data_IF_591593759851
#
_entry.id   IF_591593759851
#
_cell.length_a   1.000
_cell.length_b   1.000
_cell.length_c   1.000
_cell.angle_alpha   90.00
_cell.angle_beta   90.00
_cell.angle_gamma   90.00
#
_symmetry.space_group_name_H-M   'P 1'
#
loop_
_entity.id
_entity.type
_entity.pdbx_description
1 polymer ?
#
# COMPACT_ATOMS: atom_id res chain seq x y z
N UNK A 1 12.44 -29.14 42.25
CA UNK A 1 11.99 -30.12 40.80
C UNK A 1 11.13 -28.92 40.22
N UNK A 2 11.04 -28.54 39.15
CA UNK A 2 11.74 -28.62 38.26
C UNK A 2 12.00 -27.24 37.42
N UNK A 3 13.60 -27.29 36.51
CA UNK A 3 13.59 -26.35 35.47
C UNK A 3 13.57 -26.96 33.92
N UNK A 4 12.78 -26.62 33.30
CA UNK A 4 12.03 -26.59 32.29
C UNK A 4 13.10 -25.73 31.31
N UNK A 5 14.14 -26.06 30.42
CA UNK A 5 14.89 -25.54 29.56
C UNK A 5 13.92 -25.59 27.87
N UNK A 6 14.36 -25.06 27.18
CA UNK A 6 14.90 -24.56 25.38
C UNK A 6 14.76 -25.30 24.54
N UNK A 7 14.63 -24.78 23.34
CA UNK A 7 14.56 -25.11 22.07
C UNK A 7 13.07 -26.02 21.54
N UNK A 8 12.15 -25.20 20.07
CA UNK A 8 12.96 -25.38 18.69
C UNK A 8 12.48 -24.07 18.18
N UNK A 9 13.78 -23.69 17.86
CA UNK A 9 13.63 -23.02 16.10
C UNK A 9 12.55 -23.97 15.16
N UNK A 10 12.40 -23.12 14.05
CA UNK A 10 12.29 -23.79 12.57
C UNK A 10 10.74 -23.65 12.27
N UNK A 11 10.38 -22.59 11.86
CA UNK A 11 9.23 -22.69 10.51
C UNK A 11 9.27 -21.36 9.68
N UNK A 12 10.99 -21.55 8.88
CA UNK A 12 10.80 -20.62 7.92
C UNK A 12 10.19 -21.06 7.00
N UNK A 13 8.60 -20.59 6.48
CA UNK A 13 7.81 -21.54 5.43
C UNK A 13 8.70 -21.05 4.11
N UNK A 14 9.24 -21.39 3.35
CA UNK A 14 9.59 -20.84 2.00
C UNK A 14 8.96 -21.17 1.11
N UNK A 15 7.95 -20.98 0.74
CA UNK A 15 6.88 -21.43 0.02
C UNK A 15 5.60 -20.48 -0.16
N UNK A 16 5.76 -19.28 -0.60
CA UNK A 16 4.62 -17.73 -0.95
C UNK A 16 4.73 -18.28 -1.95
N UNK A 17 4.83 -19.41 -2.86
CA UNK A 17 4.16 -18.82 -4.40
C UNK A 17 3.72 -17.57 -4.35
N UNK A 18 3.83 -16.76 -5.32
CA UNK A 18 3.15 -15.55 -5.57
C UNK A 18 1.77 -15.93 -6.54
N UNK A 19 0.99 -15.77 -5.84
CA UNK A 19 0.03 -16.27 -6.17
C UNK A 19 -0.14 -15.39 -8.12
N UNK A 20 -0.58 -16.01 -9.07
CA UNK A 20 -0.45 -14.90 -10.31
C UNK A 20 -1.90 -14.33 -10.41
N UNK A 21 -2.67 -14.20 -9.76
CA UNK A 21 -3.69 -13.74 -9.11
C UNK A 21 -3.88 -12.98 -7.90
N UNK A 22 -2.71 -12.38 -7.56
CA UNK A 22 -2.31 -11.15 -6.85
C UNK A 22 -3.85 -10.08 -6.93
N UNK A 23 -4.68 -10.61 -6.65
CA UNK A 23 -5.97 -9.78 -7.08
C UNK A 23 -5.64 -8.08 -7.12
N UNK A 24 -6.13 -7.64 -8.44
CA UNK A 24 -6.10 -6.03 -8.06
C UNK A 24 -7.09 -5.73 -6.94
N UNK A 25 -5.89 -5.08 -6.29
CA UNK A 25 -7.04 -4.83 -4.97
C UNK A 25 -7.54 -3.37 -5.61
N UNK A 26 -8.65 -2.98 -4.96
CA UNK A 26 -9.31 -2.03 -5.20
C UNK A 26 -8.41 -0.84 -4.21
N UNK A 27 -7.73 -0.75 -3.47
CA UNK A 27 -7.06 -0.54 -2.82
C UNK A 27 -5.68 -0.70 -3.20
N UNK A 28 -4.85 0.50 -2.78
CA UNK A 28 -3.46 0.01 -2.45
C UNK A 28 -2.66 0.74 -1.14
N UNK A 29 -2.39 -0.19 -0.30
CA UNK A 29 -1.91 -0.72 0.61
C UNK A 29 -0.62 -0.20 1.12
N UNK A 30 -0.10 0.59 1.78
CA UNK A 30 0.79 0.66 2.71
C UNK A 30 2.42 0.05 2.13
N UNK A 31 2.34 -1.37 2.13
CA UNK A 31 3.62 -2.02 1.54
C UNK A 31 3.41 -2.52 0.31
N UNK A 32 2.27 -1.63 -0.61
CA UNK A 32 2.04 -2.37 -2.36
C UNK A 32 3.00 -1.27 -2.90
N UNK A 33 3.82 -2.16 -4.06
CA UNK A 33 4.45 -1.10 -5.01
C UNK A 33 3.33 0.15 -5.78
N UNK A 34 4.91 1.09 -5.39
CA UNK A 34 4.26 2.47 -5.77
C UNK A 34 5.20 3.22 -6.75
N UNK A 35 4.45 3.72 -7.70
CA UNK A 35 5.45 4.58 -8.77
C UNK A 35 6.27 5.64 -8.19
N UNK A 36 7.85 5.38 -8.44
CA UNK A 36 8.62 6.49 -8.17
C UNK A 36 8.41 7.50 -8.71
N UNK A 37 8.20 7.27 -9.93
CA UNK A 37 7.89 8.59 -10.97
C UNK A 37 6.53 8.58 -11.70
N UNK A 38 5.85 9.65 -11.24
CA UNK A 38 4.38 9.66 -11.22
C UNK A 38 4.11 10.65 -12.80
N UNK A 39 5.14 10.96 -13.34
CA UNK A 39 4.95 12.53 -14.44
C UNK A 39 5.48 11.58 -15.88
N UNK A 40 5.25 9.80 -15.58
CA UNK A 40 5.51 9.34 -17.21
C UNK A 40 4.30 8.52 -17.56
N UNK A 41 2.90 8.47 -15.84
CA UNK A 41 2.23 8.03 -16.14
C UNK A 41 0.78 8.83 -16.69
N UNK A 42 -0.02 7.94 -17.69
CA UNK A 42 -1.37 8.97 -18.07
C UNK A 42 -1.75 9.15 -17.16
N UNK A 43 -2.86 9.83 -17.52
CA UNK A 43 -3.66 10.85 -16.58
C UNK A 43 -5.22 9.91 -15.92
N UNK A 44 -5.30 8.50 -17.27
CA UNK A 44 -6.21 7.76 -16.57
C UNK A 44 -5.91 6.81 -15.51
N UNK A 45 -4.46 6.58 -15.63
CA UNK A 45 -3.93 5.78 -14.68
C UNK A 45 -3.29 6.55 -13.03
N UNK A 46 -3.13 7.84 -13.20
CA UNK A 46 -2.72 8.47 -12.42
C UNK A 46 -4.29 8.74 -11.42
N UNK A 47 -5.43 9.00 -11.78
CA UNK A 47 -6.66 9.16 -11.54
C UNK A 47 -7.18 7.60 -10.78
N UNK A 48 -6.65 7.03 -11.47
CA UNK A 48 -7.12 4.70 -11.41
C UNK A 48 -6.05 4.98 -9.87
N UNK A 49 -4.41 5.63 -9.86
CA UNK A 49 -4.19 5.51 -8.69
C UNK A 49 -4.22 6.02 -7.50
N UNK A 50 -5.33 7.19 -7.66
CA UNK A 50 -5.65 8.63 -6.83
C UNK A 50 -7.08 7.85 -5.92
N UNK A 51 -7.79 7.04 -6.65
CA UNK A 51 -8.65 6.40 -6.33
C UNK A 51 -8.71 4.89 -5.36
N UNK A 52 -7.33 4.70 -5.79
CA UNK A 52 -7.10 3.29 -5.41
C UNK A 52 -6.32 3.83 -3.80
N UNK A 53 -6.01 5.13 -3.67
CA UNK A 53 -5.55 5.41 -2.22
C UNK A 53 -6.77 5.70 -1.51
N UNK A 54 -7.87 6.90 -2.44
CA UNK A 54 -8.75 6.62 -1.59
C UNK A 54 -9.43 5.68 -0.82
N UNK A 55 -9.31 4.87 -1.74
CA UNK A 55 -10.50 3.34 -0.78
C UNK A 55 -9.40 2.90 0.13
N UNK A 56 -8.00 2.86 0.05
CA UNK A 56 -7.28 2.10 1.36
C UNK A 56 -7.63 3.33 2.20
N UNK A 57 -7.40 4.79 2.32
CA UNK A 57 -7.74 5.46 3.62
C UNK A 57 -8.91 5.42 4.16
N UNK A 58 -9.99 5.41 3.22
CA UNK A 58 -11.14 5.24 3.79
C UNK A 58 -11.32 3.63 4.92
N UNK A 59 -10.92 2.80 4.18
CA UNK A 59 -10.60 1.20 4.97
C UNK A 59 -9.55 1.61 5.90
N UNK A 60 -8.50 2.56 6.25
CA UNK A 60 -7.44 2.88 7.33
C UNK A 60 -8.14 3.64 8.27
N UNK A 61 -8.99 4.41 8.04
CA UNK A 61 -9.75 5.77 8.77
C UNK A 61 -10.55 4.53 9.37
N UNK A 62 -11.59 3.76 9.09
CA UNK A 62 -12.57 2.49 9.75
C UNK A 62 -11.76 1.43 10.75
N UNK A 63 -10.73 1.48 10.30
CA UNK A 63 -10.28 -0.27 10.61
C UNK A 63 -8.64 0.06 11.92
N UNK A 64 -8.29 1.73 11.55
CA UNK A 64 -7.25 1.42 11.84
C UNK A 64 -7.39 2.53 13.55
N UNK A 65 -7.37 2.32 14.55
CA UNK A 65 -7.82 3.26 16.19
C UNK A 65 -6.64 4.53 15.89
N UNK A 66 -5.58 4.20 15.17
CA UNK A 66 -4.75 5.33 15.47
C UNK A 66 -4.45 6.63 13.91
N UNK A 67 -5.15 6.09 13.18
CA UNK A 67 -5.76 6.97 12.17
C UNK A 67 -5.34 6.20 10.47
N UNK A 68 -5.15 6.78 9.77
CA UNK A 68 -4.14 6.22 8.18
C UNK A 68 -2.91 5.90 8.29
N UNK A 69 -2.30 5.05 7.87
CA UNK A 69 -0.73 4.83 7.53
C UNK A 69 -0.18 5.83 6.95
N UNK A 70 0.84 6.97 7.63
CA UNK A 70 1.55 7.40 7.13
C UNK A 70 2.28 7.70 5.50
N UNK A 71 2.75 6.73 5.30
CA UNK A 71 2.79 6.50 3.97
C UNK A 71 1.79 6.26 2.97
N UNK A 72 0.42 6.00 2.96
CA UNK A 72 -0.91 6.58 2.14
C UNK A 72 -0.98 7.80 2.33
N UNK A 73 -1.05 8.50 3.31
CA UNK A 73 -0.87 10.13 3.05
C UNK A 73 0.26 10.35 2.24
N UNK A 74 1.44 10.24 2.49
CA UNK A 74 2.42 10.69 1.15
C UNK A 74 2.63 10.27 -0.06
N UNK A 75 1.77 9.04 0.12
CA UNK A 75 1.31 9.02 -1.87
C UNK A 75 0.28 9.49 -2.23
N UNK A 76 -0.70 10.10 -1.15
CA UNK A 76 -2.02 10.65 -1.71
C UNK A 76 -1.55 12.14 -1.88
N UNK A 77 -0.33 12.81 -1.58
CA UNK A 77 -0.24 13.97 -1.40
C UNK A 77 0.65 14.34 -2.99
N UNK A 78 1.48 12.92 -3.22
CA UNK A 78 2.38 13.10 -4.59
C UNK A 78 1.44 12.94 -5.73
N UNK A 79 0.19 12.19 -5.78
CA UNK A 79 -0.59 12.31 -6.79
C UNK A 79 -1.32 13.39 -6.76
N UNK A 80 -1.75 13.93 -6.02
CA UNK A 80 -2.77 14.95 -6.02
C UNK A 80 -1.66 16.85 -6.71
N UNK A 81 -0.21 16.33 -6.27
CA UNK A 81 0.76 17.69 -6.26
C UNK A 81 0.65 17.21 -8.16
N UNK A 82 0.69 15.66 -8.40
CA UNK A 82 0.78 15.70 -10.00
C UNK A 82 -0.42 15.91 -10.67
N UNK A 83 -1.24 15.92 -9.95
CA UNK A 83 -3.17 16.32 -10.38
C UNK A 83 -3.28 17.63 -10.97
N UNK A 84 -2.54 18.32 -9.60
CA UNK A 84 -2.40 19.66 -9.86
C UNK A 84 -1.89 20.42 -10.88
N UNK A 85 -0.34 20.01 -10.78
CA UNK A 85 0.63 19.93 -11.87
C UNK A 85 -0.16 20.19 -13.20
N UNK A 86 -0.69 19.00 -13.89
CA UNK A 86 -1.49 18.73 -14.90
C UNK A 86 -2.88 19.87 -15.12
N UNK A 87 -3.48 19.97 -13.96
CA UNK A 87 -4.65 20.87 -14.61
C UNK A 87 -4.37 22.17 -14.60
N UNK A 88 -3.22 23.02 -14.13
CA UNK A 88 -2.56 23.83 -14.29
C UNK A 88 -1.37 24.18 -15.45
N UNK A 89 -1.11 22.85 -16.52
CA UNK A 89 -0.27 23.24 -17.46
C UNK A 89 -0.82 23.79 -18.67
#
# INVERSE_FOLDING_TARGET
MSASTTLTSDRSDPARSPDPHRRVRSCLGPEEAFPDELGGLSLADLQVLHSRICRQLDREYRTTPHGPHPCTTDRLHDVLGELDARDNA
#
